data_IF_231587699109
#
_entry.id   IF_231587699109
#
_cell.length_a   1.000
_cell.length_b   1.000
_cell.length_c   1.000
_cell.angle_alpha   90.00
_cell.angle_beta   90.00
_cell.angle_gamma   90.00
#
_symmetry.space_group_name_H-M   'P 1'
#
loop_
_entity.id
_entity.type
_entity.pdbx_description
1 polymer ?
#
# COMPACT_ATOMS: atom_id res chain seq x y z
N UNK A 1 -95.27 20.91 -43.76
CA UNK A 1 -95.68 20.05 -42.99
C UNK A 1 -94.26 18.98 -42.90
N UNK A 2 -94.41 18.56 -41.80
CA UNK A 2 -93.62 17.32 -41.47
C UNK A 2 -91.82 17.47 -40.94
N UNK A 3 -91.53 18.00 -39.58
CA UNK A 3 -90.38 17.26 -39.01
C UNK A 3 -90.38 16.06 -38.87
N UNK A 4 -89.03 15.25 -38.88
CA UNK A 4 -89.21 14.35 -38.12
C UNK A 4 -87.54 14.17 -37.78
N UNK A 5 -86.95 14.09 -36.56
CA UNK A 5 -85.34 14.31 -36.39
C UNK A 5 -84.88 12.84 -36.29
N UNK A 6 -83.52 12.84 -36.10
CA UNK A 6 -82.65 11.47 -36.26
C UNK A 6 -80.82 12.21 -35.74
N UNK A 7 -80.79 11.84 -34.67
CA UNK A 7 -80.29 11.61 -33.56
C UNK A 7 -78.05 12.49 -34.32
N UNK A 8 -77.85 13.08 -33.33
CA UNK A 8 -76.48 13.28 -33.86
C UNK A 8 -75.44 12.27 -32.32
N UNK A 9 -74.62 11.69 -33.08
CA UNK A 9 -73.76 10.86 -32.73
C UNK A 9 -72.40 11.43 -33.27
N UNK A 10 -71.96 12.25 -32.06
CA UNK A 10 -70.00 12.24 -31.93
C UNK A 10 -69.50 11.29 -31.53
N UNK A 11 -68.67 10.68 -32.81
CA UNK A 11 -67.23 9.84 -32.80
C UNK A 11 -66.53 10.76 -32.35
N UNK A 12 -65.94 10.79 -31.16
CA UNK A 12 -64.74 10.74 -30.03
C UNK A 12 -63.43 10.74 -31.39
N UNK A 13 -62.76 11.49 -31.83
CA UNK A 13 -61.01 11.05 -32.54
C UNK A 13 -60.60 10.60 -31.70
N UNK A 14 -60.06 9.84 -30.59
CA UNK A 14 -59.19 9.17 -30.33
C UNK A 14 -57.93 9.82 -31.01
N UNK A 15 -57.26 11.03 -30.89
CA UNK A 15 -55.92 11.14 -31.49
C UNK A 15 -54.96 10.45 -30.63
N UNK A 16 -54.29 9.18 -31.23
CA UNK A 16 -52.96 8.51 -30.87
C UNK A 16 -52.13 9.88 -30.80
N UNK A 17 -51.88 10.29 -29.66
CA UNK A 17 -50.89 11.01 -29.51
C UNK A 17 -49.35 9.94 -29.60
N UNK A 18 -48.21 10.27 -30.59
CA UNK A 18 -47.15 9.27 -30.08
C UNK A 18 -46.27 10.27 -29.23
N UNK A 19 -46.41 10.08 -27.94
CA UNK A 19 -45.84 10.37 -26.97
C UNK A 19 -44.52 10.22 -27.35
N UNK A 20 -43.45 10.70 -28.37
CA UNK A 20 -42.33 10.12 -28.01
C UNK A 20 -41.25 10.75 -26.76
N UNK A 21 -41.23 9.53 -26.12
CA UNK A 21 -40.50 9.86 -24.75
C UNK A 21 -39.32 9.81 -25.24
N UNK A 22 -39.10 11.08 -25.56
CA UNK A 22 -37.37 11.34 -25.58
C UNK A 22 -36.56 11.14 -24.03
N UNK A 23 -36.82 9.77 -23.33
CA UNK A 23 -35.62 9.19 -22.44
C UNK A 23 -34.60 9.13 -23.18
N UNK A 24 -33.71 9.96 -22.63
CA UNK A 24 -32.15 9.69 -22.61
C UNK A 24 -31.74 8.64 -22.26
N UNK A 25 -31.75 7.80 -22.70
CA UNK A 25 -30.61 6.55 -22.50
C UNK A 25 -29.52 7.29 -22.07
N UNK A 26 -29.05 7.48 -21.12
CA UNK A 26 -27.60 7.60 -20.69
C UNK A 26 -27.01 6.16 -21.18
N UNK A 27 -26.55 6.55 -22.18
CA UNK A 27 -25.47 5.28 -22.50
C UNK A 27 -24.72 5.05 -21.81
N UNK A 28 -24.79 3.77 -21.16
CA UNK A 28 -23.82 2.91 -20.14
C UNK A 28 -22.61 3.36 -20.23
N UNK A 29 -21.70 3.89 -19.47
CA UNK A 29 -20.21 4.12 -19.51
C UNK A 29 -19.58 2.53 -19.52
N UNK A 30 -18.69 2.99 -20.63
CA UNK A 30 -17.49 1.88 -21.61
C UNK A 30 -17.09 1.79 -20.11
N UNK A 31 -16.27 0.09 -19.97
CA UNK A 31 -14.89 0.05 -18.84
C UNK A 31 -14.05 0.80 -19.19
N UNK A 32 -13.81 0.95 -20.32
CA UNK A 32 -12.47 2.03 -20.52
C UNK A 32 -12.25 3.56 -20.30
N UNK A 33 -13.75 4.08 -20.13
CA UNK A 33 -14.16 5.10 -19.47
C UNK A 33 -14.17 5.59 -18.04
N UNK A 34 -14.17 4.58 -17.55
CA UNK A 34 -14.49 4.47 -15.88
C UNK A 34 -13.13 4.47 -15.13
N UNK A 35 -13.07 5.05 -13.96
CA UNK A 35 -11.91 5.27 -12.97
C UNK A 35 -11.16 3.98 -12.83
N UNK A 36 -9.95 4.76 -12.97
CA UNK A 36 -8.61 3.03 -12.45
C UNK A 36 -7.64 3.56 -11.04
N UNK A 37 -7.85 3.02 -10.31
CA UNK A 37 -6.68 3.57 -9.41
C UNK A 37 -5.74 2.44 -9.18
N UNK A 38 -4.48 2.14 -9.82
CA UNK A 38 -3.65 1.38 -8.68
C UNK A 38 -2.78 1.94 -7.60
N UNK A 39 -3.29 0.48 -6.84
CA UNK A 39 -2.22 1.34 -5.23
C UNK A 39 -1.60 -0.12 -4.44
N UNK A 40 -1.02 0.18 -3.92
CA UNK A 40 0.87 -0.50 -2.78
C UNK A 40 1.31 -0.56 -3.93
N UNK A 41 1.16 -1.50 -5.05
CA UNK A 41 2.08 -1.91 -6.39
C UNK A 41 1.87 -1.03 -7.07
N UNK A 42 3.18 -0.29 -7.40
CA UNK A 42 3.00 0.76 -8.26
C UNK A 42 2.75 0.30 -9.91
N UNK A 43 2.57 0.34 -11.02
CA UNK A 43 2.78 -0.36 -12.31
C UNK A 43 4.42 0.33 -12.65
N UNK A 44 5.22 -0.58 -13.00
CA UNK A 44 6.57 -0.57 -13.07
C UNK A 44 7.52 -1.69 -14.06
N UNK A 45 8.59 -0.98 -14.59
CA UNK A 45 9.07 -2.67 -14.74
C UNK A 45 9.47 -3.11 -13.40
N UNK A 46 9.78 -4.30 -12.89
CA UNK A 46 10.31 -4.71 -12.10
C UNK A 46 11.82 -4.97 -12.26
N UNK A 47 12.77 -4.89 -13.52
CA UNK A 47 13.82 -4.81 -13.12
C UNK A 47 14.97 -3.50 -12.56
N UNK A 48 14.11 -2.53 -13.22
CA UNK A 48 14.58 -0.83 -13.40
C UNK A 48 14.26 -0.39 -12.28
N UNK A 49 13.07 -0.85 -12.05
CA UNK A 49 11.55 0.23 -11.23
C UNK A 49 11.31 1.22 -12.12
N UNK A 50 11.20 1.37 -13.12
CA UNK A 50 10.87 2.47 -14.30
C UNK A 50 9.89 2.45 -13.82
N UNK A 51 8.92 3.79 -13.69
CA UNK A 51 7.28 3.57 -14.04
C UNK A 51 6.94 2.99 -15.02
N UNK A 52 5.86 2.32 -15.19
CA UNK A 52 4.96 2.06 -16.34
C UNK A 52 4.02 3.69 -17.35
N UNK A 53 4.19 4.03 -17.46
CA UNK A 53 3.59 5.24 -18.07
C UNK A 53 2.53 5.05 -19.15
N UNK A 54 2.52 3.84 -19.68
CA UNK A 54 1.57 3.02 -20.86
C UNK A 54 0.20 2.73 -19.94
N UNK A 55 0.68 1.84 -18.58
CA UNK A 55 -0.37 1.57 -18.13
C UNK A 55 -1.15 3.04 -17.32
N UNK A 56 0.10 3.76 -16.56
CA UNK A 56 -0.44 5.36 -16.08
C UNK A 56 -1.55 6.00 -16.87
N UNK A 57 -1.19 6.17 -17.87
CA UNK A 57 -1.57 6.46 -18.79
C UNK A 57 -3.34 6.16 -19.40
N UNK A 58 -3.63 5.36 -19.65
CA UNK A 58 -4.48 4.21 -19.60
C UNK A 58 -5.89 5.21 -20.14
N UNK A 59 -6.31 5.88 -19.11
CA UNK A 59 -7.32 7.07 -18.96
C UNK A 59 -6.71 8.18 -18.56
N UNK A 60 -7.68 9.55 -18.63
CA UNK A 60 -7.41 10.61 -17.65
C UNK A 60 -8.24 10.37 -16.51
N UNK A 61 -8.72 8.94 -16.06
CA UNK A 61 -9.27 8.76 -14.68
C UNK A 61 -8.45 7.76 -14.06
N UNK A 62 -7.24 7.54 -14.76
CA UNK A 62 -5.94 6.80 -14.14
C UNK A 62 -5.56 7.22 -13.05
N UNK A 63 -4.78 7.04 -11.60
CA UNK A 63 -4.35 7.16 -10.67
C UNK A 63 -3.47 5.93 -10.15
N UNK A 64 -2.50 6.95 -9.23
CA UNK A 64 -1.52 5.06 -8.36
C UNK A 64 -1.61 6.13 -6.74
N UNK A 65 -1.75 5.58 -6.15
CA UNK A 65 -1.91 6.08 -4.56
C UNK A 65 -0.98 5.02 -3.95
N UNK A 66 0.12 5.79 -2.83
CA UNK A 66 0.66 4.64 -2.35
C UNK A 66 1.47 5.63 -1.38
N UNK A 67 3.03 5.89 -1.18
CA UNK A 67 3.53 6.26 -0.05
C UNK A 67 4.91 6.47 -0.81
N UNK A 68 5.58 7.60 0.17
CA UNK A 68 6.73 7.63 -0.80
C UNK A 68 7.99 6.91 -0.63
N UNK A 69 8.44 6.02 -0.95
CA UNK A 69 8.74 4.56 -0.76
C UNK A 69 10.39 4.71 -0.19
N UNK A 70 11.24 5.73 -1.46
CA UNK A 70 12.31 6.49 -1.08
C UNK A 70 12.52 7.19 0.10
N UNK A 71 11.38 8.20 0.26
CA UNK A 71 11.54 8.62 1.42
C UNK A 71 11.42 7.83 2.56
N UNK A 72 10.54 6.77 2.58
CA UNK A 72 10.47 5.66 3.49
C UNK A 72 11.76 4.78 3.97
N UNK A 73 12.50 4.64 3.12
CA UNK A 73 13.76 3.86 3.18
C UNK A 73 14.97 4.82 4.08
N UNK A 74 14.84 5.82 3.55
CA UNK A 74 15.40 7.15 4.87
C UNK A 74 14.79 7.55 6.02
N UNK A 75 13.66 7.16 5.97
CA UNK A 75 13.25 7.43 7.31
C UNK A 75 13.40 6.41 8.33
N UNK A 76 13.76 4.70 7.90
CA UNK A 76 14.13 3.82 8.53
C UNK A 76 15.54 3.37 8.02
N UNK A 77 16.55 3.87 7.89
CA UNK A 77 17.73 4.10 8.21
C UNK A 77 17.80 5.00 9.44
N UNK A 78 17.39 6.08 8.97
CA UNK A 78 17.25 7.42 10.27
C UNK A 78 17.20 6.42 11.91
N UNK A 79 15.53 5.63 11.43
CA UNK A 79 15.39 5.70 13.13
C UNK A 79 16.49 4.24 14.05
N UNK A 80 17.41 3.51 12.60
CA UNK A 80 18.19 2.75 12.86
C UNK A 80 19.39 3.89 13.51
N UNK A 81 19.92 4.60 12.81
CA UNK A 81 21.14 5.49 13.24
C UNK A 81 20.68 6.48 14.36
N UNK A 82 19.52 7.03 14.87
CA UNK A 82 18.90 7.70 16.00
C UNK A 82 18.80 6.93 17.17
N UNK A 83 18.61 4.98 17.12
CA UNK A 83 18.49 4.56 18.10
C UNK A 83 19.98 4.12 18.66
N UNK A 84 20.94 3.73 17.39
CA UNK A 84 22.50 3.82 17.65
C UNK A 84 23.01 4.78 17.80
N UNK A 85 22.38 5.96 17.52
CA UNK A 85 23.29 7.18 18.37
C UNK A 85 23.15 7.36 19.84
N UNK A 86 21.92 6.59 20.14
CA UNK A 86 21.91 6.92 21.43
C UNK A 86 21.95 5.27 22.36
N UNK A 87 22.71 4.22 21.99
CA UNK A 87 22.78 2.93 22.41
C UNK A 87 24.50 3.25 23.11
N UNK A 88 24.35 2.38 24.25
CA UNK A 88 25.94 2.10 24.89
C UNK A 88 26.73 1.07 23.92
N UNK A 89 27.57 1.94 23.41
CA UNK A 89 28.54 0.67 22.44
C UNK A 89 28.91 -0.77 22.86
N UNK A 90 29.33 -0.59 24.34
CA UNK A 90 29.63 -1.88 24.95
C UNK A 90 28.72 -2.84 25.15
N UNK A 91 27.29 -2.91 24.83
CA UNK A 91 26.30 -3.66 25.31
C UNK A 91 25.81 -3.60 23.37
N UNK A 92 25.94 -2.69 22.79
CA UNK A 92 25.28 -3.15 21.26
C UNK A 92 25.88 -3.95 20.91
N UNK A 93 27.69 -3.88 20.97
CA UNK A 93 28.66 -4.47 20.03
C UNK A 93 28.87 -6.21 20.91
N UNK A 94 28.04 -7.05 20.77
CA UNK A 94 27.96 -8.09 21.62
C UNK A 94 28.77 -8.88 21.80
N UNK A 95 29.88 -8.67 21.02
CA UNK A 95 31.04 -9.68 20.75
C UNK A 95 32.23 -8.59 21.57
N UNK A 96 32.15 -7.25 21.14
CA UNK A 96 33.41 -6.18 21.36
C UNK A 96 34.12 -6.30 20.81
N UNK A 97 33.90 -7.11 19.48
CA UNK A 97 35.20 -6.87 18.16
C UNK A 97 35.39 -5.53 17.42
N UNK A 98 34.52 -4.28 17.77
CA UNK A 98 34.42 -3.01 16.99
C UNK A 98 33.75 -2.85 15.98
N UNK A 99 33.07 -3.98 15.63
CA UNK A 99 31.85 -3.85 14.62
C UNK A 99 30.78 -4.19 14.83
N UNK A 100 29.36 -3.33 14.23
CA UNK A 100 27.93 -3.81 14.70
C UNK A 100 27.52 -4.78 13.08
N UNK A 101 27.45 -5.60 13.66
CA UNK A 101 26.93 -6.97 12.45
C UNK A 101 25.42 -7.04 12.67
N UNK A 102 25.16 -6.91 11.21
CA UNK A 102 23.67 -7.23 11.30
C UNK A 102 22.75 -8.04 9.75
N UNK A 103 22.03 -8.54 10.04
CA UNK A 103 21.25 -9.80 8.79
C UNK A 103 19.95 -8.43 8.32
N UNK A 104 19.44 -9.10 7.24
CA UNK A 104 18.45 -8.27 6.41
C UNK A 104 17.75 -8.97 5.71
N UNK A 105 16.62 -8.74 6.04
CA UNK A 105 15.44 -9.29 5.51
C UNK A 105 15.08 -8.44 4.66
N UNK A 106 14.81 -9.04 3.37
CA UNK A 106 14.69 -8.57 2.12
C UNK A 106 13.57 -9.28 1.56
N UNK A 107 12.49 -8.61 1.03
CA UNK A 107 11.14 -8.85 0.87
C UNK A 107 11.25 -9.35 -0.64
N UNK A 108 9.88 -8.73 -1.88
CA UNK A 108 9.83 -9.39 -3.01
C UNK A 108 11.06 -8.22 -3.68
N UNK A 109 12.40 -8.84 -4.57
CA UNK A 109 13.61 -8.18 -4.80
C UNK A 109 13.12 -7.16 -6.07
N UNK A 110 11.99 -8.37 -6.97
CA UNK A 110 11.47 -6.80 -7.88
C UNK A 110 10.69 -6.12 -7.76
N UNK A 111 10.17 -5.53 -6.30
CA UNK A 111 9.07 -4.71 -5.93
C UNK A 111 9.83 -3.27 -5.48
N UNK A 112 9.57 -2.16 -5.78
CA UNK A 112 10.36 -1.04 -5.37
C UNK A 112 10.04 -0.52 -4.17
N UNK A 113 9.37 -1.01 -3.54
CA UNK A 113 9.23 -0.95 -1.47
C UNK A 113 10.76 -1.53 -1.16
N UNK A 114 11.19 -2.92 -1.69
CA UNK A 114 11.97 -3.48 -0.67
C UNK A 114 13.41 -3.08 -1.25
N UNK A 115 13.25 -2.62 -2.84
CA UNK A 115 14.80 -1.52 -3.57
C UNK A 115 14.70 -0.31 -2.70
N UNK A 116 13.51 0.13 -2.10
CA UNK A 116 14.17 1.91 -1.16
C UNK A 116 14.19 1.82 -0.28
N UNK A 117 13.36 0.49 0.30
CA UNK A 117 13.97 0.04 1.69
C UNK A 117 15.30 -0.04 2.38
N UNK A 118 15.49 -1.16 0.86
CA UNK A 118 16.95 -1.74 1.70
C UNK A 118 17.93 -0.50 1.08
N UNK A 119 18.16 -0.23 0.01
CA UNK A 119 19.18 1.02 -0.49
C UNK A 119 19.08 1.92 0.88
N UNK A 120 17.84 2.51 1.42
CA UNK A 120 17.86 3.31 2.98
C UNK A 120 18.89 2.94 3.35
N UNK A 121 18.54 1.62 4.29
CA UNK A 121 19.04 0.82 5.60
C UNK A 121 20.72 0.95 5.11
N UNK A 122 20.99 0.47 3.87
CA UNK A 122 22.40 0.06 3.46
C UNK A 122 23.07 1.55 3.67
N UNK A 123 22.32 2.80 2.77
CA UNK A 123 23.51 3.92 3.19
C UNK A 123 23.04 4.40 4.22
N UNK A 124 22.19 4.56 5.60
CA UNK A 124 22.13 4.96 6.60
C UNK A 124 23.42 4.10 7.51
N UNK A 125 23.78 2.75 7.44
CA UNK A 125 24.63 2.15 7.46
C UNK A 125 26.20 1.71 7.07
N UNK A 126 26.25 3.15 6.12
CA UNK A 126 27.64 2.44 5.34
C UNK A 126 27.81 1.42 4.17
N UNK A 127 27.25 0.77 4.39
CA UNK A 127 27.14 -0.20 3.42
C UNK A 127 26.22 -1.09 2.22
N UNK A 128 26.09 0.47 1.95
CA UNK A 128 25.65 0.78 0.54
C UNK A 128 26.47 0.56 -0.73
N UNK A 129 26.53 -0.29 -1.80
CA UNK A 129 27.56 -1.08 -2.72
C UNK A 129 26.34 -0.70 -3.60
N UNK A 130 26.45 0.34 -4.41
CA UNK A 130 25.61 0.45 -5.61
C UNK A 130 24.25 -0.34 -6.26
N UNK A 131 24.04 -1.58 -5.02
CA UNK A 131 22.84 -2.27 -5.51
C UNK A 131 21.98 -2.74 -4.53
N UNK A 132 20.91 -3.05 -4.08
CA UNK A 132 19.78 -3.78 -3.52
C UNK A 132 19.51 -5.04 -3.48
N UNK A 133 20.22 -5.61 -4.58
CA UNK A 133 20.38 -7.39 -4.36
C UNK A 133 21.14 -8.10 -3.07
N UNK A 134 20.48 -9.03 -2.29
CA UNK A 134 21.39 -10.10 -1.44
C UNK A 134 22.14 -10.49 -1.83
N UNK A 135 23.25 -9.64 -0.50
CA UNK A 135 24.91 -10.44 -0.60
C UNK A 135 25.74 -9.11 -1.16
N UNK A 136 25.00 -8.34 -1.89
CA UNK A 136 25.93 -6.83 -2.55
C UNK A 136 25.89 -5.65 -1.74
N UNK A 137 26.95 -5.92 -0.31
CA UNK A 137 27.13 -5.30 0.74
C UNK A 137 28.75 -4.87 0.69
N UNK A 138 28.88 -3.70 0.93
CA UNK A 138 30.83 -3.10 1.54
C UNK A 138 30.64 -2.97 3.48
N UNK A 139 31.63 -3.17 3.59
CA UNK A 139 32.08 -2.81 5.21
C UNK A 139 32.07 -1.21 4.87
N UNK A 140 30.72 -0.87 6.07
CA UNK A 140 30.42 0.20 6.43
C UNK A 140 30.73 1.23 7.85
N UNK A 141 30.28 2.40 8.22
CA UNK A 141 30.91 3.10 8.96
C UNK A 141 29.76 3.29 10.07
N UNK A 142 29.28 3.44 11.39
CA UNK A 142 27.91 4.50 12.10
C UNK A 142 28.40 4.75 13.80
N UNK A 143 27.99 5.96 14.15
CA UNK A 143 28.03 6.46 15.39
C UNK A 143 27.14 5.59 15.99
N UNK A 144 27.60 4.63 17.07
CA UNK A 144 27.21 4.48 18.12
C UNK A 144 27.48 5.22 19.68
N UNK A 145 26.63 5.70 20.41
CA UNK A 145 27.10 6.70 21.67
C UNK A 145 28.34 7.49 21.69
N UNK A 146 28.04 8.02 20.42
CA UNK A 146 29.41 8.99 20.21
C UNK A 146 30.56 8.28 19.79
N UNK A 147 31.31 6.97 19.75
CA UNK A 147 32.18 6.11 18.93
C UNK A 147 31.85 5.88 17.50
N UNK A 148 32.58 5.53 16.97
CA UNK A 148 32.32 5.62 15.26
C UNK A 148 32.94 3.77 15.60
N UNK A 149 31.95 2.59 15.46
CA UNK A 149 32.09 1.42 14.82
C UNK A 149 32.09 0.93 13.48
N UNK A 150 32.45 0.11 13.09
CA UNK A 150 32.20 -0.58 11.65
C UNK A 150 31.05 -1.06 11.61
N UNK A 151 30.57 -1.24 10.77
CA UNK A 151 29.27 -2.04 10.16
C UNK A 151 29.61 -3.07 8.89
N UNK A 152 28.83 -4.53 9.09
CA UNK A 152 28.75 -5.10 8.44
C UNK A 152 27.60 -5.71 8.18
N UNK A 153 27.13 -6.02 7.30
CA UNK A 153 25.85 -6.68 6.48
C UNK A 153 26.18 -8.57 6.37
N UNK A 154 26.14 -8.94 7.63
CA UNK A 154 26.57 -10.26 7.93
C UNK A 154 25.93 -11.22 6.72
N UNK A 155 24.67 -11.18 6.30
CA UNK A 155 23.62 -11.54 5.18
C UNK A 155 22.63 -10.83 5.15
N UNK A 156 22.24 -10.67 4.07
CA UNK A 156 20.74 -10.21 3.65
C UNK A 156 20.59 -11.01 2.58
N UNK A 157 19.18 -11.18 2.33
CA UNK A 157 18.49 -12.37 2.09
C UNK A 157 17.02 -12.05 1.87
N UNK A 158 16.66 -12.71 0.11
CA UNK A 158 14.96 -12.64 0.31
C UNK A 158 14.31 -13.58 1.09
N UNK A 159 13.33 -13.39 1.70
CA UNK A 159 12.59 -14.24 1.82
C UNK A 159 11.58 -14.82 1.19
N UNK A 160 11.54 -15.69 0.78
CA UNK A 160 10.43 -16.11 0.04
C UNK A 160 10.56 -17.91 0.42
N UNK A 161 9.35 -17.45 0.36
CA UNK A 161 8.75 -19.51 0.73
C UNK A 161 9.03 -20.19 -0.25
N UNK A 162 8.62 -21.49 -0.13
CA UNK A 162 9.03 -22.66 -1.14
C UNK A 162 7.70 -22.58 -1.82
N UNK A 163 6.80 -22.17 -1.72
CA UNK A 163 5.89 -22.05 -3.02
C UNK A 163 6.23 -21.03 -3.60
N UNK A 164 7.16 -19.79 -3.52
CA UNK A 164 7.49 -19.19 -4.29
C UNK A 164 6.93 -17.29 -3.79
N UNK A 165 6.12 -17.78 -2.60
CA UNK A 165 5.60 -16.44 -2.05
C UNK A 165 6.68 -15.40 -1.03
N UNK A 166 6.65 -14.35 -1.67
CA UNK A 166 7.83 -13.10 -1.02
C UNK A 166 7.07 -12.65 0.47
N UNK A 167 7.73 -11.83 0.66
CA UNK A 167 7.73 -11.49 2.03
C UNK A 167 7.48 -12.50 3.70
N UNK A 168 7.71 -13.55 3.04
CA UNK A 168 7.28 -14.83 3.69
C UNK A 168 8.09 -14.48 5.09
N UNK A 169 6.83 -14.76 6.00
CA UNK A 169 7.17 -14.95 7.60
C UNK A 169 7.67 -16.10 8.30
N UNK A 170 7.34 -17.35 7.69
CA UNK A 170 8.26 -18.21 7.91
C UNK A 170 9.46 -18.63 7.48
N UNK A 171 9.61 -18.60 6.47
CA UNK A 171 10.96 -17.84 5.73
C UNK A 171 11.76 -16.93 6.48
N UNK A 172 11.20 -16.06 6.91
CA UNK A 172 12.34 -15.22 8.06
C UNK A 172 12.53 -15.89 8.91
N UNK A 173 11.81 -16.71 10.04
CA UNK A 173 11.52 -17.37 11.60
C UNK A 173 13.00 -18.78 10.91
N UNK A 174 13.01 -19.44 9.91
CA UNK A 174 13.54 -20.07 9.15
C UNK A 174 15.33 -19.55 9.15
N UNK A 175 15.30 -18.49 8.20
CA UNK A 175 16.94 -17.65 8.36
C UNK A 175 17.36 -17.42 9.42
N UNK A 176 16.01 -16.71 10.01
CA UNK A 176 17.08 -16.04 11.70
C UNK A 176 17.19 -17.09 12.53
N UNK A 177 16.69 -18.63 12.81
CA UNK A 177 17.28 -19.31 13.44
C UNK A 177 18.57 -20.11 12.83
N UNK A 178 18.72 -20.32 11.41
CA UNK A 178 20.02 -20.49 10.73
C UNK A 178 21.04 -19.17 11.22
N UNK A 179 20.53 -18.06 11.21
CA UNK A 179 21.45 -16.93 11.23
C UNK A 179 22.02 -17.31 12.99
N UNK A 180 21.10 -17.38 13.69
CA UNK A 180 21.62 -16.68 15.25
C UNK A 180 22.56 -18.45 15.65
N UNK A 181 22.40 -19.99 14.98
CA UNK A 181 23.68 -20.65 14.39
C UNK A 181 24.41 -20.53 14.27
N UNK A 182 24.85 -19.86 13.08
CA UNK A 182 26.33 -19.55 12.51
C UNK A 182 26.76 -18.57 12.65
N UNK A 183 25.90 -17.38 12.90
CA UNK A 183 26.87 -16.02 13.62
C UNK A 183 26.50 -16.00 14.91
N UNK A 184 25.74 -16.09 15.91
CA UNK A 184 26.09 -15.79 17.87
C UNK A 184 26.18 -14.73 17.93
N UNK A 185 27.17 -14.41 18.22
CA UNK A 185 27.24 -13.05 19.12
C UNK A 185 28.14 -11.81 18.28
N UNK A 186 27.91 -12.21 16.85
CA UNK A 186 28.30 -11.42 15.88
C UNK A 186 27.46 -10.23 15.81
N UNK A 187 26.08 -10.74 15.53
CA UNK A 187 24.74 -10.20 15.17
C UNK A 187 24.09 -9.68 16.44
N UNK A 188 24.48 -8.11 15.88
CA UNK A 188 24.11 -6.84 17.01
C UNK A 188 23.01 -6.50 16.78
N UNK A 189 22.42 -6.87 15.74
CA UNK A 189 20.81 -6.27 14.90
C UNK A 189 20.34 -7.24 13.72
N UNK A 190 18.51 -6.87 13.74
CA UNK A 190 18.08 -7.60 13.02
C UNK A 190 17.44 -6.32 12.22
N UNK A 191 17.36 -6.72 11.01
CA UNK A 191 16.89 -5.12 9.79
C UNK A 191 15.73 -5.97 9.15
N UNK A 192 15.00 -5.39 8.72
CA UNK A 192 13.66 -6.22 8.33
C UNK A 192 13.39 -5.20 7.30
N UNK A 193 12.70 -5.39 5.44
CA UNK A 193 11.99 -4.68 4.70
C UNK A 193 10.47 -4.16 5.12
N UNK A 194 10.20 -5.21 6.22
CA UNK A 194 8.78 -5.05 6.52
C UNK A 194 8.56 -5.83 8.21
N UNK A 195 7.37 -5.30 8.68
CA UNK A 195 7.15 -5.99 9.78
C UNK A 195 6.65 -7.75 10.24
N UNK A 196 5.81 -7.96 8.80
CA UNK A 196 5.57 -9.49 8.57
C UNK A 196 6.96 -10.07 9.21
N UNK A 197 8.32 -10.12 7.97
CA UNK A 197 8.99 -10.79 8.29
C UNK A 197 10.34 -10.54 9.58
N UNK A 198 9.99 -9.32 10.10
CA UNK A 198 10.37 -8.67 11.08
C UNK A 198 9.45 -9.40 12.75
N UNK A 199 8.30 -9.79 12.83
CA UNK A 199 7.71 -10.38 13.07
C UNK A 199 7.81 -12.11 13.44
N UNK A 200 8.24 -12.57 12.39
CA UNK A 200 8.71 -13.64 11.85
C UNK A 200 9.92 -14.50 12.87
N UNK A 201 10.94 -13.12 12.22
CA UNK A 201 12.74 -13.61 12.57
C UNK A 201 12.15 -13.81 14.38
N UNK A 202 11.16 -12.47 15.69
CA UNK A 202 10.68 -13.04 16.63
C UNK A 202 10.33 -14.22 17.12
N UNK A 203 9.85 -14.80 16.08
CA UNK A 203 9.41 -16.51 16.18
C UNK A 203 10.23 -17.81 16.28
N UNK A 204 11.64 -16.78 15.92
CA UNK A 204 12.71 -18.51 15.72
C UNK A 204 12.74 -18.52 17.38
N UNK A 205 12.59 -19.80 18.01
CA UNK A 205 12.88 -20.64 19.30
C UNK A 205 14.41 -20.03 19.71
N UNK A 206 15.62 -19.70 18.92
CA UNK A 206 16.57 -19.51 19.27
C UNK A 206 17.00 -17.72 19.12
N UNK A 207 15.94 -16.55 19.08
CA UNK A 207 15.89 -15.31 19.07
C UNK A 207 16.94 -15.08 20.65
N UNK A 208 18.39 -14.00 19.43
CA UNK A 208 19.11 -14.11 20.82
C UNK A 208 18.34 -12.51 21.54
N UNK A 209 18.65 -13.29 22.84
CA UNK A 209 17.81 -12.28 23.91
C UNK A 209 18.71 -10.92 23.80
N UNK A 210 17.81 -9.64 23.61
CA UNK A 210 18.44 -8.23 23.71
C UNK A 210 19.00 -7.86 22.33
N UNK A 211 19.03 -8.49 21.16
CA UNK A 211 18.98 -8.47 20.06
C UNK A 211 17.98 -7.22 19.51
N UNK A 212 18.12 -5.60 19.43
CA UNK A 212 17.64 -4.94 18.73
C UNK A 212 16.91 -5.96 17.30
N UNK A 213 15.69 -5.21 16.79
CA UNK A 213 14.82 -5.55 15.72
C UNK A 213 14.16 -4.41 14.93
N UNK A 214 14.39 -4.06 13.58
CA UNK A 214 13.69 -3.38 13.03
C UNK A 214 12.91 -3.92 11.73
N UNK A 215 11.36 -3.28 12.24
CA UNK A 215 10.57 -3.91 10.65
C UNK A 215 9.96 -2.62 10.49
N UNK A 216 8.64 -2.65 8.89
CA UNK A 216 8.54 -1.23 7.89
C UNK A 216 7.22 -1.82 8.31
N UNK A 217 5.82 -1.01 8.37
CA UNK A 217 4.56 -0.99 7.71
C UNK A 217 3.71 -0.24 9.68
N UNK A 218 4.17 -0.35 10.76
CA UNK A 218 3.37 -0.17 11.18
C UNK A 218 2.16 -1.22 11.64
N UNK A 219 2.30 -2.27 11.61
CA UNK A 219 1.15 -3.17 11.68
C UNK A 219 0.84 -3.36 12.78
N UNK A 220 -0.40 -3.95 13.56
CA UNK A 220 -1.02 -3.74 14.57
C UNK A 220 0.07 -4.80 15.81
N UNK A 221 0.03 -5.84 15.18
CA UNK A 221 1.29 -7.21 16.17
C UNK A 221 2.44 -6.38 16.28
N UNK A 222 3.29 -5.59 15.10
CA UNK A 222 4.65 -4.86 15.77
C UNK A 222 4.43 -3.99 16.42
N UNK A 223 3.29 -2.87 16.11
CA UNK A 223 2.86 -1.71 16.85
C UNK A 223 3.05 -2.74 18.72
N UNK A 224 2.11 -3.40 18.73
CA UNK A 224 1.89 -4.13 20.26
C UNK A 224 3.60 -4.53 20.83
N UNK A 225 3.99 -5.22 19.72
CA UNK A 225 5.76 -5.52 20.03
C UNK A 225 6.60 -4.42 20.60
N UNK A 226 5.95 -3.35 19.71
CA UNK A 226 7.29 -2.26 20.18
C UNK A 226 6.86 -1.86 21.62
N UNK A 227 5.43 -1.89 22.36
CA UNK A 227 4.68 -1.56 23.77
C UNK A 227 5.27 -2.27 24.43
N UNK A 228 5.40 -4.20 23.79
CA UNK A 228 5.75 -4.89 24.35
C UNK A 228 7.60 -5.09 24.79
N UNK A 229 8.18 -3.81 24.33
CA UNK A 229 9.72 -4.11 24.16
C UNK A 229 10.41 -5.26 23.55
N UNK A 230 9.43 -5.96 22.47
CA UNK A 230 10.60 -7.25 21.69
C UNK A 230 11.09 -6.26 20.18
N UNK A 231 9.88 -5.46 19.64
CA UNK A 231 10.08 -4.72 18.29
C UNK A 231 10.81 -3.60 18.81
N UNK A 232 12.10 -3.01 18.44
CA UNK A 232 12.64 -1.75 18.66
C UNK A 232 11.93 -0.71 17.79
N UNK A 233 11.66 -0.67 16.56
CA UNK A 233 11.07 0.15 15.95
C UNK A 233 10.36 -0.27 14.84
N UNK A 234 9.80 0.41 14.02
CA UNK A 234 9.16 0.18 12.57
C UNK A 234 8.68 2.13 11.97
N UNK A 235 8.62 1.50 11.02
CA UNK A 235 7.89 2.86 10.03
C UNK A 235 6.57 2.72 9.62
N UNK A 236 5.68 3.11 9.82
CA UNK A 236 4.45 4.37 9.42
C UNK A 236 4.34 4.41 7.78
N UNK A 237 3.82 3.87 7.16
CA UNK A 237 3.42 4.57 6.01
C UNK A 237 2.07 5.13 5.27
N UNK A 238 1.91 5.26 6.56
CA UNK A 238 -0.17 6.01 6.59
C UNK A 238 -0.86 4.90 6.00
N UNK A 239 -1.40 4.08 6.36
CA UNK A 239 -2.20 2.85 5.55
C UNK A 239 -3.38 3.90 5.64
N UNK A 240 -4.03 4.20 6.30
CA UNK A 240 -5.50 5.35 6.96
C UNK A 240 -5.44 6.07 5.54
N UNK A 241 -4.32 6.78 5.56
CA UNK A 241 -4.63 8.25 4.33
C UNK A 241 -4.35 7.32 2.71
N UNK A 242 -3.42 6.37 2.75
CA UNK A 242 -3.77 5.50 1.75
C UNK A 242 -4.77 4.96 0.97
N UNK A 243 -5.74 4.19 1.93
CA UNK A 243 -6.97 3.63 1.60
C UNK A 243 -7.96 4.24 1.40
N UNK A 244 -7.51 5.53 2.65
CA UNK A 244 -8.84 6.83 2.22
C UNK A 244 -8.56 7.66 0.56
N UNK A 245 -7.31 7.82 0.25
CA UNK A 245 -7.36 8.25 -0.95
C UNK A 245 -7.76 7.37 -2.28
N UNK A 246 -7.43 5.98 -2.12
CA UNK A 246 -7.49 5.21 -2.88
C UNK A 246 -9.25 5.49 -3.28
N UNK A 247 -9.89 5.48 -2.59
CA UNK A 247 -11.16 5.81 -2.47
C UNK A 247 -11.89 7.05 -2.29
N UNK A 248 -10.98 7.94 -2.00
CA UNK A 248 -11.69 9.87 -2.39
C UNK A 248 -11.36 9.84 -3.74
N UNK A 249 -10.17 9.48 -4.29
CA UNK A 249 -9.84 9.50 -5.91
C UNK A 249 -10.87 9.29 -6.55
N UNK A 250 -11.14 7.87 -6.73
CA UNK A 250 -12.29 7.31 -7.04
C UNK A 250 -13.66 8.08 -6.90
N UNK A 251 -14.17 8.36 -5.98
CA UNK A 251 -15.20 9.12 -5.32
C UNK A 251 -15.26 10.51 -6.15
N UNK A 252 -13.85 11.85 -5.84
CA UNK A 252 -13.74 12.52 -6.92
C UNK A 252 -14.30 12.71 -8.48
N UNK A 253 -13.99 11.56 -9.05
CA UNK A 253 -13.88 10.94 -10.41
C UNK A 253 -15.32 10.27 -10.61
N UNK A 254 -16.43 9.75 -9.67
CA UNK A 254 -17.31 9.38 -9.77
C UNK A 254 -18.41 10.33 -9.83
N UNK A 255 -18.09 11.74 -8.60
CA UNK A 255 -19.11 12.75 -8.44
C UNK A 255 -18.63 13.89 -9.82
N UNK A 256 -17.31 13.52 -10.53
CA UNK A 256 -17.76 14.27 -11.95
C UNK A 256 -16.84 15.67 -11.81
N UNK A 257 -15.99 15.28 -10.73
CA UNK A 257 -14.48 16.20 -10.84
C UNK A 257 -13.65 15.85 -11.08
N UNK A 258 -12.94 17.22 -12.16
CA UNK A 258 -11.63 17.00 -12.94
C UNK A 258 -10.19 17.58 -12.85
N UNK A 259 -9.42 17.70 -13.27
CA UNK A 259 -8.25 18.37 -12.90
C UNK A 259 -7.51 18.53 -11.68
N UNK A 260 -7.38 19.29 -10.71
CA UNK A 260 -6.64 19.38 -9.55
C UNK A 260 -7.35 18.87 -8.42
N UNK A 261 -8.95 19.18 -9.13
CA UNK A 261 -9.81 18.76 -7.52
C UNK A 261 -10.07 17.19 -7.69
N UNK A 262 -9.92 17.03 -8.56
CA UNK A 262 -9.74 14.70 -8.15
C UNK A 262 -8.82 14.30 -7.35
N UNK A 263 -7.45 15.47 -7.03
CA UNK A 263 -6.26 15.06 -6.42
C UNK A 263 -5.62 15.83 -5.24
N UNK A 264 -7.24 17.06 -4.94
CA UNK A 264 -7.18 17.85 -3.67
C UNK A 264 -8.03 17.90 -2.39
N UNK A 265 -9.25 17.57 -3.77
CA UNK A 265 -10.31 17.54 -2.35
C UNK A 265 -10.54 16.33 -1.52
N UNK A 266 -11.19 16.20 -0.62
CA UNK A 266 -10.71 15.36 0.52
C UNK A 266 -9.41 14.63 0.75
N UNK A 267 -8.59 15.44 0.39
CA UNK A 267 -7.13 14.70 0.34
C UNK A 267 -6.39 16.03 0.83
N UNK A 268 -5.96 17.03 0.71
CA UNK A 268 -5.47 18.13 1.20
C UNK A 268 -6.50 19.34 1.64
N UNK A 269 -7.38 19.28 1.14
CA UNK A 269 -8.25 20.01 1.15
C UNK A 269 -9.58 19.20 1.29
N UNK A 270 -10.62 20.31 2.11
CA UNK A 270 -11.90 19.76 2.31
C UNK A 270 -12.45 19.73 1.15
N UNK A 271 -13.41 18.23 0.79
CA UNK A 271 -14.36 17.72 0.07
C UNK A 271 -15.54 18.58 0.03
N UNK A 272 -16.84 18.62 -0.66
CA UNK A 272 -18.14 18.83 -0.45
C UNK A 272 -18.81 18.46 0.63
N UNK A 273 -18.24 17.43 1.14
CA UNK A 273 -18.88 16.85 2.40
C UNK A 273 -18.14 17.36 4.04
N UNK A 274 -16.95 18.38 3.86
CA UNK A 274 -16.37 18.55 5.04
C UNK A 274 -15.44 17.80 5.18
N UNK A 275 -15.03 16.46 4.55
CA UNK A 275 -14.73 15.09 4.63
C UNK A 275 -12.94 15.59 4.28
N UNK A 276 -11.79 15.75 5.18
CA UNK A 276 -10.07 15.76 4.37
C UNK A 276 -9.41 14.89 5.36
N UNK A 277 -8.51 14.02 4.64
CA UNK A 277 -7.55 12.97 5.32
C UNK A 277 -6.14 14.00 5.70
N UNK A 278 -6.11 13.50 7.14
CA UNK A 278 -5.63 14.03 8.59
C UNK A 278 -3.78 13.86 7.81
N UNK A 279 -3.40 13.16 7.41
CA UNK A 279 -2.41 13.09 7.20
C UNK A 279 -1.96 13.64 5.84
N UNK A 280 -0.43 14.30 5.83
CA UNK A 280 0.21 15.00 4.04
C UNK A 280 -0.27 13.85 3.49
N UNK A 281 -0.26 13.81 2.39
CA UNK A 281 -0.38 13.52 0.63
C UNK A 281 0.39 14.15 -0.14
N UNK A 282 1.81 13.71 -0.84
CA UNK A 282 1.78 14.59 -2.21
C UNK A 282 1.83 13.98 -3.24
N UNK A 283 0.87 14.89 -4.08
CA UNK A 283 1.33 14.35 -5.52
C UNK A 283 2.27 14.42 -6.54
N UNK A 284 2.17 13.67 -7.27
CA UNK A 284 3.71 13.93 -8.28
C UNK A 284 2.62 13.40 -9.72
N UNK A 285 2.80 14.86 -10.02
CA UNK A 285 2.36 15.10 -11.77
C UNK A 285 2.49 13.98 -12.54
N UNK A 286 4.35 13.94 -12.61
CA UNK A 286 4.86 13.20 -13.79
C UNK A 286 4.67 11.53 -13.67
N UNK A 287 3.75 11.29 -12.70
CA UNK A 287 3.92 9.81 -12.52
C UNK A 287 2.47 9.15 -12.05
N UNK A 288 1.25 10.74 -11.77
CA UNK A 288 -0.11 10.53 -11.61
C UNK A 288 -0.21 9.65 -9.74
N UNK A 289 1.03 10.14 -9.25
CA UNK A 289 0.83 9.31 -8.15
C UNK A 289 0.31 10.25 -6.73
N UNK A 290 -0.53 10.02 -5.90
CA UNK A 290 -0.52 10.37 -4.52
C UNK A 290 0.40 9.35 -3.51
N UNK A 291 1.31 10.29 -3.06
CA UNK A 291 2.35 9.54 -2.20
C UNK A 291 2.15 10.05 -0.70
N UNK A 292 1.62 9.24 0.49
CA UNK A 292 1.61 9.75 1.58
C UNK A 292 2.87 9.28 2.28
N UNK A 293 3.43 10.13 3.50
CA UNK A 293 4.59 10.63 3.93
C UNK A 293 4.66 9.22 4.96
N UNK A 294 5.68 9.32 5.29
CA UNK A 294 6.17 7.78 6.26
C UNK A 294 6.61 8.85 7.85
N UNK A 295 6.17 7.63 8.86
CA UNK A 295 7.19 8.25 9.88
C UNK A 295 7.46 7.10 10.93
N UNK A 296 8.76 7.15 11.15
CA UNK A 296 9.63 6.43 12.37
C UNK A 296 8.58 6.42 13.67
N UNK A 297 8.43 4.50 14.10
CA UNK A 297 7.42 4.34 14.94
C UNK A 297 8.44 3.72 16.05
N UNK A 298 8.73 3.59 17.34
CA UNK A 298 9.13 3.57 18.56
C UNK A 298 8.80 3.43 19.70
N UNK A 299 9.57 3.54 20.90
CA UNK A 299 8.94 3.05 22.09
C UNK A 299 8.54 4.57 22.64
N UNK A 300 8.91 5.35 22.09
CA UNK A 300 8.17 7.14 22.81
C UNK A 300 7.41 7.57 21.85
N UNK A 301 6.79 6.73 21.22
CA UNK A 301 5.37 6.93 20.16
C UNK A 301 4.38 6.08 19.41
N UNK A 302 4.44 4.71 20.02
CA UNK A 302 3.99 4.11 19.27
C UNK A 302 2.54 3.62 20.02
N UNK A 303 2.11 4.38 20.80
CA UNK A 303 0.48 4.58 21.23
C UNK A 303 0.07 5.49 20.32
N UNK A 304 0.49 6.24 19.46
CA UNK A 304 -0.44 7.22 18.50
C UNK A 304 -0.42 6.07 17.15
N UNK A 305 0.13 4.95 16.95
CA UNK A 305 -0.35 4.12 16.00
C UNK A 305 -1.10 2.45 16.28
N UNK A 306 -1.66 2.74 17.59
CA UNK A 306 -2.21 1.49 18.14
C UNK A 306 -3.85 1.05 17.49
N UNK A 307 -3.76 0.06 17.06
CA UNK A 307 -5.06 -0.46 16.30
C UNK A 307 -6.39 0.01 16.29
N UNK A 308 -6.89 0.33 15.55
CA UNK A 308 -8.31 1.51 15.80
C UNK A 308 -8.24 2.63 15.71
N UNK A 309 -7.47 3.51 15.95
CA UNK A 309 -6.52 4.83 15.88
C UNK A 309 -6.90 5.24 14.36
N UNK A 310 -8.45 5.31 13.82
CA UNK A 310 -8.90 5.89 12.87
C UNK A 310 -8.84 7.27 12.41
N UNK A 311 -8.68 7.93 11.05
CA UNK A 311 -8.69 9.45 10.93
C UNK A 311 -10.01 9.92 11.31
N UNK A 312 -10.36 10.50 12.22
CA UNK A 312 -11.49 11.70 12.18
C UNK A 312 -11.89 12.67 11.65
N UNK A 313 -11.02 13.05 10.71
CA UNK A 313 -11.18 14.20 9.71
C UNK A 313 -12.22 13.46 8.38
N UNK A 314 -12.25 11.63 8.47
CA UNK A 314 -13.59 11.27 7.45
C UNK A 314 -14.59 10.64 8.04
N UNK A 315 -15.79 11.56 7.20
CA UNK A 315 -17.09 11.40 8.07
C UNK A 315 -18.02 10.79 7.23
N UNK A 316 -19.18 10.28 7.59
CA UNK A 316 -20.32 9.63 6.79
C UNK A 316 -20.66 10.64 6.03
N UNK A 317 -20.43 10.95 4.51
CA UNK A 317 -21.08 11.39 3.21
C UNK A 317 -22.46 11.05 2.93
N UNK A 318 -23.21 12.19 2.49
CA UNK A 318 -24.29 11.93 1.79
C UNK A 318 -24.03 11.66 0.11
N UNK A 319 -23.02 11.25 -0.17
CA UNK A 319 -22.97 10.84 -1.13
C UNK A 319 -23.55 9.56 -2.30
N UNK A 320 -24.21 9.73 -3.54
CA UNK A 320 -24.71 8.32 -3.63
C UNK A 320 -24.02 6.99 -3.98
N UNK A 321 -24.28 6.13 -3.37
CA UNK A 321 -23.89 4.89 -3.14
C UNK A 321 -23.09 4.76 -4.93
N UNK A 322 -21.76 4.29 -4.72
CA UNK A 322 -21.25 3.61 -5.91
C UNK A 322 -20.50 2.20 -5.89
N UNK A 323 -19.89 1.65 -6.94
CA UNK A 323 -19.61 0.30 -6.63
C UNK A 323 -18.42 0.29 -7.39
N UNK A 324 -17.06 -0.22 -6.27
CA UNK A 324 -15.61 -0.53 -7.03
C UNK A 324 -15.78 -1.71 -6.65
N UNK A 325 -14.70 -2.21 -7.51
CA UNK A 325 -14.04 -3.42 -7.61
C UNK A 325 -12.75 -3.40 -7.26
N UNK A 326 -12.39 -3.99 -6.66
CA UNK A 326 -10.89 -3.80 -5.55
C UNK A 326 -10.00 -5.17 -5.81
N UNK A 327 -8.93 -5.65 -6.54
CA UNK A 327 -8.22 -6.20 -6.14
C UNK A 327 -6.67 -6.19 -4.57
N UNK A 328 -6.54 -7.43 -4.48
CA UNK A 328 -5.59 -7.17 -3.29
C UNK A 328 -4.85 -8.45 -3.98
N UNK A 329 -3.50 -8.49 -4.28
CA UNK A 329 -2.18 -9.51 -5.26
C UNK A 329 -2.09 -10.48 -3.98
N UNK A 330 -2.38 -10.42 -3.07
CA UNK A 330 -2.07 -11.52 -2.11
C UNK A 330 -2.59 -11.43 -0.49
N UNK A 331 -3.79 -12.71 -0.84
CA UNK A 331 -4.62 -13.03 0.64
C UNK A 331 -4.00 -12.89 2.18
N UNK A 332 -2.32 -13.51 1.68
CA UNK A 332 -1.50 -14.00 2.92
C UNK A 332 -0.49 -12.78 3.22
N UNK A 333 -0.55 -11.54 2.10
CA UNK A 333 0.12 -10.23 2.81
C UNK A 333 -0.66 -10.15 4.17
N UNK A 334 0.34 -10.16 5.30
CA UNK A 334 0.34 -9.64 6.84
C UNK A 334 -0.06 -7.98 6.69
N UNK A 335 0.76 -7.05 5.64
CA UNK A 335 0.13 -5.69 5.72
C UNK A 335 -1.52 -5.41 5.03
N UNK A 336 -1.72 -5.90 3.85
CA UNK A 336 -3.23 -5.74 3.17
C UNK A 336 -4.32 -6.29 4.05
N UNK A 337 -3.88 -7.83 4.70
CA UNK A 337 -4.88 -8.26 5.24
C UNK A 337 -5.31 -7.77 6.69
N UNK A 338 -4.21 -6.94 7.36
CA UNK A 338 -3.96 -6.77 9.12
C UNK A 338 -4.65 -5.29 8.89
N UNK A 339 -4.15 -4.87 7.98
CA UNK A 339 -3.73 -2.92 7.89
C UNK A 339 -4.71 -2.30 6.90
N UNK A 340 -4.28 -2.74 5.43
CA UNK A 340 -5.14 -1.91 4.76
C UNK A 340 -6.25 -2.61 4.26
N UNK A 341 -6.54 -3.22 4.11
CA UNK A 341 -8.18 -4.14 3.85
C UNK A 341 -9.21 -3.88 4.92
N UNK A 342 -8.70 -3.38 6.13
CA UNK A 342 -9.53 -3.04 7.45
C UNK A 342 -10.00 -1.68 7.22
N UNK A 343 -8.41 -1.38 7.13
CA UNK A 343 -9.21 0.82 6.92
C UNK A 343 -9.22 0.96 5.11
N UNK A 344 -9.97 -0.17 4.33
CA UNK A 344 -10.58 -0.01 3.31
C UNK A 344 -12.31 -0.10 3.35
N UNK A 345 -12.33 -1.23 4.11
CA UNK A 345 -13.51 -1.61 4.75
C UNK A 345 -14.26 -0.50 5.74
N UNK A 346 -13.46 0.40 6.25
CA UNK A 346 -13.74 1.59 7.48
C UNK A 346 -14.28 2.66 6.46
N UNK A 347 -13.26 3.06 5.78
CA UNK A 347 -13.73 4.39 4.78
C UNK A 347 -14.34 4.33 3.59
N UNK A 348 -14.60 3.11 3.61
CA UNK A 348 -15.62 3.26 2.01
C UNK A 348 -17.22 3.05 2.49
N UNK A 349 -17.77 2.78 3.19
CA UNK A 349 -19.14 3.14 3.63
C UNK A 349 -19.07 4.61 3.71
N UNK A 350 -18.13 5.13 4.66
CA UNK A 350 -18.47 6.40 4.77
C UNK A 350 -18.21 7.69 3.68
N UNK A 351 -17.29 6.82 2.42
CA UNK A 351 -17.42 7.83 1.32
C UNK A 351 -18.71 7.49 0.05
N UNK A 352 -19.42 6.78 0.77
CA UNK A 352 -21.03 6.33 -0.13
C UNK A 352 -20.21 5.06 -1.13
N UNK A 353 -19.31 4.42 -0.92
CA UNK A 353 -18.24 3.42 -1.75
C UNK A 353 -18.97 1.48 -1.02
N UNK A 354 -19.68 1.44 -2.46
CA UNK A 354 -19.81 -0.21 -1.80
C UNK A 354 -18.71 -0.98 -2.43
N UNK A 355 -17.94 -1.31 -1.39
CA UNK A 355 -16.70 -2.03 -2.06
C UNK A 355 -17.01 -3.55 -2.48
N UNK A 356 -16.18 -3.66 -3.27
CA UNK A 356 -16.03 -5.52 -3.79
C UNK A 356 -14.65 -5.84 -3.64
N UNK A 357 -13.93 -6.41 -2.44
CA UNK A 357 -12.62 -6.95 -2.69
C UNK A 357 -12.57 -8.39 -3.25
N UNK A 358 -11.64 -8.41 -4.38
CA UNK A 358 -11.00 -10.10 -4.53
C UNK A 358 -9.83 -9.81 -4.56
N UNK A 359 -9.22 -11.40 -3.77
CA UNK A 359 -7.98 -11.53 -3.52
C UNK A 359 -7.63 -12.60 -4.23
N UNK A 360 -6.13 -12.53 -4.51
CA UNK A 360 -4.65 -13.24 -5.14
C UNK A 360 -3.94 -14.54 -4.39
N UNK A 361 -3.23 -15.13 -4.69
CA UNK A 361 -2.70 -15.88 -4.15
C UNK A 361 -0.72 -15.13 -4.02
N UNK A 362 -0.65 -13.96 -4.36
CA UNK A 362 0.68 -13.37 -4.54
C UNK A 362 1.99 -13.47 -5.54
N UNK A 363 1.41 -15.14 -6.55
CA UNK A 363 2.19 -15.75 -7.02
C UNK A 363 1.54 -15.64 -8.36
N UNK A 364 0.72 -16.11 -8.91
CA UNK A 364 0.33 -16.01 -10.61
C UNK A 364 -0.82 -14.23 -10.57
N UNK A 365 -0.54 -13.57 -11.53
CA UNK A 365 -1.64 -12.94 -11.68
C UNK A 365 -2.93 -13.22 -12.15
N UNK A 366 -2.70 -14.28 -12.41
CA UNK A 366 -4.04 -15.06 -13.42
C UNK A 366 -5.08 -15.26 -12.28
N UNK A 367 -4.69 -15.63 -10.81
CA UNK A 367 -5.53 -15.76 -9.66
C UNK A 367 -5.89 -14.40 -9.21
N UNK A 368 -5.86 -13.07 -9.67
CA UNK A 368 -6.56 -12.44 -9.56
C UNK A 368 -7.34 -11.37 -10.76
N UNK A 369 -6.61 -11.66 -12.06
CA UNK A 369 -7.32 -11.62 -12.78
C UNK A 369 -8.80 -12.23 -13.35
N UNK A 370 -8.50 -13.85 -13.17
CA UNK A 370 -9.93 -14.44 -13.58
C UNK A 370 -11.29 -14.12 -12.34
N UNK A 371 -10.37 -13.67 -10.96
CA UNK A 371 -11.91 -12.97 -10.41
C UNK A 371 -11.96 -11.42 -10.40
N UNK A 372 -11.06 -10.72 -11.34
CA UNK A 372 -11.70 -9.02 -12.01
C UNK A 372 -12.25 -9.35 -13.40
N UNK A 373 -13.81 -9.76 -13.13
CA UNK A 373 -14.52 -10.09 -14.15
C UNK A 373 -15.77 -9.72 -13.72
N UNK A 374 -16.72 -9.26 -14.58
CA UNK A 374 -18.27 -9.15 -14.58
C UNK A 374 -17.87 -7.05 -14.13
N UNK A 375 -16.91 -6.68 -15.23
CA UNK A 375 -16.94 -5.66 -14.79
C UNK A 375 -17.85 -4.60 -15.53
N UNK A 376 -18.47 -4.72 -15.89
CA UNK A 376 -19.05 -3.47 -15.71
C UNK A 376 -20.59 -4.08 -15.01
N UNK A 377 -20.53 -4.37 -14.17
CA UNK A 377 -21.47 -4.36 -12.86
C UNK A 377 -20.98 -3.17 -11.86
N UNK A 378 -19.57 -2.64 -11.89
CA UNK A 378 -19.12 -1.53 -11.16
C UNK A 378 -18.81 -0.34 -11.79
N UNK A 379 -18.94 0.65 -11.06
CA UNK A 379 -18.66 2.32 -11.50
C UNK A 379 -16.90 2.49 -11.94
N UNK A 380 -16.10 1.78 -11.08
CA UNK A 380 -15.11 1.93 -11.00
C UNK A 380 -13.58 0.83 -10.32
N UNK A 381 -12.52 1.03 -10.56
CA UNK A 381 -11.93 0.05 -10.30
C UNK A 381 -10.39 0.26 -9.55
N UNK A 382 -10.71 -0.37 -8.73
CA UNK A 382 -9.05 -0.43 -7.73
C UNK A 382 -8.05 -1.53 -8.14
N UNK A 383 -6.77 -1.86 -8.40
CA UNK A 383 -6.23 -2.05 -8.73
C UNK A 383 -4.48 -2.71 -8.16
N UNK A 384 -4.68 -3.90 -7.70
CA UNK A 384 -3.00 -4.02 -6.60
C UNK A 384 -2.92 -5.39 -7.44
N UNK A 385 -1.72 -5.29 -7.90
CA UNK A 385 -1.55 -6.33 -8.95
C UNK A 385 0.09 -7.34 -8.53
N UNK A 386 -0.11 -8.13 -8.67
CA UNK A 386 1.26 -9.58 -8.80
C UNK A 386 2.28 -8.75 -9.21
N UNK A 387 1.96 -8.78 -10.19
CA UNK A 387 3.42 -8.29 -11.02
C UNK A 387 3.31 -6.61 -11.15
N UNK A 388 4.63 -6.11 -11.15
CA UNK A 388 4.02 -4.33 -10.88
C UNK A 388 3.87 -4.35 -12.72
N UNK A 389 4.43 -5.21 -13.79
CA UNK A 389 4.62 -4.85 -14.90
C UNK A 389 2.77 -5.68 -16.04
N UNK A 390 2.59 -5.90 -14.91
CA UNK A 390 0.83 -6.75 -15.36
C UNK A 390 -0.18 -5.68 -15.77
N UNK A 391 0.04 -4.03 -15.58
CA UNK A 391 -0.83 -2.93 -15.58
C UNK A 391 -1.72 -2.93 -16.94
N UNK A 392 -0.97 -3.23 -18.04
CA UNK A 392 -1.76 -3.80 -19.21
C UNK A 392 -3.01 -4.90 -19.24
N UNK A 393 -2.35 -6.18 -18.50
CA UNK A 393 -3.29 -7.65 -18.39
C UNK A 393 -4.69 -6.93 -17.70
N UNK A 394 -5.15 -5.82 -16.86
CA UNK A 394 -6.04 -5.43 -16.28
C UNK A 394 -6.77 -4.32 -17.11
N UNK A 395 -6.08 -3.28 -17.76
CA UNK A 395 -6.02 -2.64 -18.84
C UNK A 395 -6.90 -2.99 -20.19
N UNK A 396 -6.35 -4.28 -20.01
CA UNK A 396 -6.92 -5.23 -21.51
C UNK A 396 -8.30 -5.27 -21.44
N UNK A 397 -8.57 -6.07 -19.98
CA UNK A 397 -9.75 -6.35 -19.78
C UNK A 397 -10.79 -5.51 -19.57
N UNK A 398 -10.39 -3.85 -19.34
CA UNK A 398 -11.39 -2.85 -19.71
C UNK A 398 -11.77 -2.39 -20.93
N UNK A 399 -11.10 -2.60 -21.98
CA UNK A 399 -10.80 -2.17 -23.24
C UNK A 399 -12.18 -1.97 -24.14
N UNK A 400 -13.68 -3.03 -23.52
CA UNK A 400 -14.95 -3.40 -23.89
C UNK A 400 -15.97 -3.07 -22.97
#
# INVERSE_FOLDING_TARGET
MKKLGGAIVVLAMAGSALFVGCGKQTAKLQNKDKPLVFFNRQPSDPTSGEIDMASMNWNDKTYYVGFDAAGGGAVQGKLITDFLANADPAKIDRNGDGTIGYVLCIGDVGHNDSKARTAGIRQALGTWNGSTDPGVAKEGSVTVGGKTLKVVELEGKAMTGTDGSTWNANAATEAMGGWATKFGTAIDMVVSNNDGMAMGCLQASNYPAGVPIFGYDANADAIEAIGAGKLTGTVSQNVDAQATATLQVLRNLLDGLTGTDVYTKGISEPDQYGNKISADIVYKTDTKALLAQNTGVNSSNWEQYKAGNRDQGIKQSKAVEKKVLLTIYNSADNFLSSSYLPALNYYAPLLGIKLTVVQGDGQNESSCLDKFTNLGNYDAYAVNMVKTNSGRDYTDKLKY
#
